data_IF_370521495409
#
_entry.id   IF_370521495409
#
_cell.length_a   1.000
_cell.length_b   1.000
_cell.length_c   1.000
_cell.angle_alpha   90.00
_cell.angle_beta   90.00
_cell.angle_gamma   90.00
#
_symmetry.space_group_name_H-M   'P 1'
#
loop_
_entity.id
_entity.type
_entity.pdbx_description
1 polymer ?
#
# COMPACT_ATOMS: atom_id res chain seq x y z
N UNK A 1 15.50 -20.80 -7.97
CA UNK A 1 14.72 -20.94 -6.59
C UNK A 1 13.19 -20.00 -7.24
N UNK A 2 12.16 -21.13 -7.26
CA UNK A 2 11.19 -20.60 -7.36
C UNK A 2 10.54 -19.63 -6.55
N UNK A 3 10.04 -17.89 -6.75
CA UNK A 3 9.68 -17.35 -5.71
C UNK A 3 8.59 -17.80 -4.57
N UNK A 4 9.22 -17.94 -4.10
CA UNK A 4 7.84 -18.17 -2.93
C UNK A 4 6.91 -17.18 -2.80
N UNK A 5 5.68 -17.45 -2.94
CA UNK A 5 4.72 -16.39 -2.87
C UNK A 5 4.35 -16.17 -1.90
N UNK A 6 4.23 -15.15 -1.29
CA UNK A 6 3.55 -14.30 0.20
C UNK A 6 1.96 -14.02 0.08
N UNK A 7 1.42 -13.45 -1.09
CA UNK A 7 0.27 -13.25 -1.25
C UNK A 7 0.01 -14.37 -2.50
N UNK A 8 -0.89 -14.87 -2.83
CA UNK A 8 -1.88 -15.16 -4.32
C UNK A 8 -3.41 -15.25 -3.91
N UNK A 9 -3.28 -14.45 -5.02
CA UNK A 9 -5.25 -15.04 -5.32
C UNK A 9 -5.52 -15.08 -6.46
N UNK A 10 -6.98 -15.77 -6.93
CA UNK A 10 -7.42 -16.25 -7.81
C UNK A 10 -8.46 -15.74 -8.36
N UNK A 11 -8.96 -15.12 -9.00
CA UNK A 11 -10.48 -14.92 -9.65
C UNK A 11 -11.38 -14.29 -8.06
N UNK A 12 -10.54 -13.54 -7.56
CA UNK A 12 -11.91 -12.85 -6.43
C UNK A 12 -12.76 -12.10 -7.17
N UNK A 13 -13.92 -11.96 -6.73
CA UNK A 13 -15.22 -12.03 -6.70
C UNK A 13 -15.74 -11.39 -5.75
N UNK A 14 -16.20 -9.97 -5.09
CA UNK A 14 -16.82 -9.61 -4.50
C UNK A 14 -17.95 -8.70 -4.43
N UNK A 15 -19.46 -8.54 -4.12
CA UNK A 15 -20.20 -7.57 -4.01
C UNK A 15 -21.38 -7.29 -2.53
N UNK A 16 -21.00 -5.95 -3.16
CA UNK A 16 -21.76 -5.56 -1.69
C UNK A 16 -23.47 -4.69 -2.24
N UNK A 17 -24.52 -5.52 -1.65
CA UNK A 17 -25.23 -5.40 -1.88
C UNK A 17 -25.84 -5.56 -3.81
N UNK A 18 -26.19 -4.59 -4.73
CA UNK A 18 -26.08 -5.11 -6.20
C UNK A 18 -24.93 -4.13 -6.75
N UNK A 19 -24.13 -3.20 -5.84
CA UNK A 19 -22.88 -3.23 -6.15
C UNK A 19 -21.63 -4.23 -6.50
N UNK A 20 -20.64 -4.63 -7.79
CA UNK A 20 -19.70 -5.64 -7.47
C UNK A 20 -18.73 -4.40 -7.97
N UNK A 21 -17.92 -5.03 -6.61
CA UNK A 21 -17.04 -4.17 -6.19
C UNK A 21 -15.61 -4.85 -6.55
N UNK A 22 -15.03 -5.95 -6.50
CA UNK A 22 -14.29 -6.90 -7.23
C UNK A 22 -14.85 -7.85 -8.41
N UNK A 23 -14.10 -8.02 -9.65
CA UNK A 23 -14.31 -8.62 -10.97
C UNK A 23 -13.98 -9.68 -11.19
N UNK A 24 -12.90 -10.62 -10.55
CA UNK A 24 -12.10 -11.46 -11.11
C UNK A 24 -10.76 -11.03 -10.81
N UNK A 25 -10.22 -10.64 -9.51
CA UNK A 25 -8.96 -10.30 -9.47
C UNK A 25 -7.79 -11.28 -9.07
N UNK A 26 -6.74 -11.26 -9.50
CA UNK A 26 -5.71 -12.05 -9.75
C UNK A 26 -4.55 -11.61 -9.13
N UNK A 27 -3.82 -12.23 -8.02
CA UNK A 27 -2.11 -11.36 -7.76
C UNK A 27 -1.57 -12.33 -7.34
N UNK A 28 -0.46 -11.93 -7.59
CA UNK A 28 0.77 -12.71 -7.45
C UNK A 28 2.01 -12.15 -6.28
N UNK A 29 2.32 -12.13 -5.19
CA UNK A 29 3.06 -11.32 -4.56
C UNK A 29 4.35 -11.96 -4.03
N UNK A 30 5.33 -12.04 -4.72
CA UNK A 30 6.60 -12.64 -3.92
C UNK A 30 7.01 -11.96 -2.19
N UNK A 31 7.86 -13.19 -1.70
CA UNK A 31 7.92 -13.22 -0.53
C UNK A 31 9.18 -12.04 -0.14
N UNK A 32 8.76 -10.86 0.91
CA UNK A 32 10.05 -9.99 1.09
C UNK A 32 9.99 -8.80 -0.36
N UNK A 33 9.27 -8.72 -1.05
CA UNK A 33 9.02 -7.50 -1.43
C UNK A 33 7.79 -6.25 -1.04
N UNK A 34 7.55 -5.45 -1.72
CA UNK A 34 6.82 -4.19 -1.85
C UNK A 34 5.75 -4.08 -3.05
N UNK A 35 4.65 -4.80 -2.98
CA UNK A 35 4.17 -4.69 -3.85
C UNK A 35 2.84 -3.54 -3.87
N UNK A 36 2.25 -2.64 -4.79
CA UNK A 36 1.56 -1.60 -4.59
C UNK A 36 0.48 -1.93 -5.56
N UNK A 37 -1.20 -1.49 -4.73
CA UNK A 37 -2.03 -1.78 -5.42
C UNK A 37 -2.50 0.10 -5.65
N UNK A 38 -2.30 -0.01 -6.71
CA UNK A 38 -2.70 1.73 -7.39
C UNK A 38 -4.03 1.66 -7.77
N UNK A 39 -4.60 2.90 -7.77
CA UNK A 39 -5.74 2.95 -8.44
C UNK A 39 -6.70 4.43 -7.44
N UNK A 40 -7.81 4.53 -8.38
CA UNK A 40 -8.44 5.31 -7.65
C UNK A 40 -9.37 5.13 -6.41
N UNK A 41 -10.18 6.23 -5.78
CA UNK A 41 -10.86 5.79 -4.59
C UNK A 41 -12.14 4.85 -5.68
N UNK A 42 -12.92 3.76 -4.53
CA UNK A 42 -13.93 3.22 -4.79
C UNK A 42 -13.36 2.46 -5.76
N UNK A 43 -12.27 2.08 -6.28
CA UNK A 43 -11.58 0.87 -7.18
C UNK A 43 -11.41 -0.94 -7.25
N UNK A 44 -11.74 -0.79 -5.65
CA UNK A 44 -11.52 -1.89 -4.79
C UNK A 44 -10.60 -2.29 -3.85
N UNK A 45 -9.54 -1.68 -4.15
CA UNK A 45 -8.32 -1.69 -3.39
C UNK A 45 -8.38 -2.13 -1.75
N UNK A 46 -8.95 -1.05 -0.95
CA UNK A 46 -9.15 -1.67 0.80
C UNK A 46 -10.45 -2.72 0.72
N UNK A 47 -11.39 -3.40 -0.32
CA UNK A 47 -12.06 -4.47 -0.10
C UNK A 47 -11.07 -5.64 -0.73
N UNK A 48 -9.84 -5.60 -1.72
CA UNK A 48 -9.04 -6.23 -1.33
C UNK A 48 -8.35 -6.47 -0.65
N UNK A 49 -7.64 -6.12 0.32
CA UNK A 49 -7.34 -5.65 1.37
C UNK A 49 -8.15 -6.12 2.72
N UNK A 50 -8.89 -6.26 2.91
CA UNK A 50 -9.67 -6.84 3.70
C UNK A 50 -10.37 -8.25 3.38
N UNK A 51 -10.09 -8.66 2.29
CA UNK A 51 -10.59 -10.16 1.76
C UNK A 51 -8.95 -10.70 1.85
N UNK A 52 -8.17 -10.65 1.78
CA UNK A 52 -6.25 -10.60 1.88
C UNK A 52 -5.94 -10.90 3.36
N UNK A 53 -6.83 -10.20 4.23
CA UNK A 53 -6.78 -9.66 5.82
C UNK A 53 -7.16 -10.67 6.57
N UNK A 54 -8.20 -11.55 6.05
CA UNK A 54 -9.50 -12.32 6.44
C UNK A 54 -10.81 -11.66 6.94
N UNK A 55 -10.70 -10.13 6.65
CA UNK A 55 -11.38 -9.15 7.08
C UNK A 55 -13.35 -9.35 6.47
N UNK A 56 -13.17 -9.67 5.47
CA UNK A 56 -14.16 -10.20 4.82
C UNK A 56 -14.04 -11.21 3.77
N UNK A 57 -14.97 -11.68 3.46
CA UNK A 57 -15.39 -13.24 2.67
C UNK A 57 -15.25 -12.94 0.92
N UNK A 58 -14.63 -13.07 0.23
CA UNK A 58 -14.87 -12.91 -1.29
C UNK A 58 -15.99 -14.18 -1.47
N UNK A 59 -16.74 -13.73 -2.55
CA UNK A 59 -18.56 -14.33 -3.13
C UNK A 59 -17.35 -15.23 -3.99
N UNK A 60 -15.96 -15.27 -4.50
CA UNK A 60 -15.62 -16.19 -5.49
C UNK A 60 -14.43 -15.97 -5.25
N UNK A 61 -14.01 -17.11 -6.01
CA UNK A 61 -12.65 -17.06 -5.99
C UNK A 61 -11.30 -17.56 -5.09
N UNK A 62 -10.04 -17.48 -4.74
CA UNK A 62 -9.45 -18.17 -3.63
C UNK A 62 -8.46 -17.35 -3.32
N UNK A 63 -7.87 -16.92 -2.34
CA UNK A 63 -6.59 -16.48 -1.86
C UNK A 63 -5.80 -17.33 -0.66
N UNK A 64 -4.99 -17.00 -0.75
CA UNK A 64 -3.28 -17.59 -0.14
C UNK A 64 -2.47 -16.33 0.86
N UNK A 65 -2.80 -16.64 1.96
CA UNK A 65 -1.65 -15.12 2.10
C UNK A 65 -0.58 -15.94 3.60
N UNK A 66 0.98 -15.88 3.33
CA UNK A 66 1.89 -16.54 4.13
C UNK A 66 2.27 -18.24 4.22
N UNK A 67 1.52 -18.79 2.67
CA UNK A 67 1.21 -20.03 2.46
C UNK A 67 -0.19 -20.89 3.05
N UNK A 68 -1.28 -19.43 4.07
CA UNK A 68 -2.09 -20.12 4.58
C UNK A 68 -3.69 -19.64 3.42
N UNK A 69 -4.59 -20.46 3.32
CA UNK A 69 -5.92 -20.47 2.98
C UNK A 69 -6.65 -19.25 3.49
N UNK A 70 -7.34 -17.91 3.17
CA UNK A 70 -7.74 -16.61 3.75
C UNK A 70 -9.12 -17.24 4.14
N UNK A 71 -9.64 -18.23 3.84
CA UNK A 71 -11.24 -18.78 4.41
C UNK A 71 -11.14 -19.47 5.53
N UNK A 72 -10.38 -21.18 4.82
CA UNK A 72 -9.99 -21.90 5.68
C UNK A 72 -8.80 -21.98 7.04
N UNK A 73 -7.94 -20.95 6.51
CA UNK A 73 -6.92 -20.96 8.07
C UNK A 73 -6.82 -19.56 8.70
N UNK A 74 -7.80 -18.85 8.56
CA UNK A 74 -7.83 -17.58 9.07
C UNK A 74 -7.19 -17.31 10.11
N UNK A 75 -7.00 -18.16 11.23
CA UNK A 75 -6.45 -17.75 12.28
C UNK A 75 -4.48 -18.39 12.16
N UNK A 76 -4.62 -18.74 11.17
CA UNK A 76 -3.06 -19.08 11.22
C UNK A 76 -2.59 -18.20 10.44
N UNK A 77 -3.33 -17.34 9.23
CA UNK A 77 -3.62 -15.98 8.59
C UNK A 77 -3.18 -14.94 9.39
N UNK A 78 -4.18 -14.69 10.23
CA UNK A 78 -3.96 -14.06 11.10
C UNK A 78 -2.73 -13.37 12.21
N UNK A 79 -2.10 -14.23 12.56
CA UNK A 79 -0.94 -14.95 13.32
C UNK A 79 0.50 -14.17 12.53
N UNK A 80 0.48 -14.19 11.33
CA UNK A 80 1.37 -13.92 9.88
C UNK A 80 1.29 -12.56 9.51
N UNK A 81 -0.07 -12.02 9.82
CA UNK A 81 -0.33 -10.65 9.29
C UNK A 81 -0.18 -9.38 9.94
N UNK A 82 -0.22 -8.00 9.24
CA UNK A 82 -0.44 -7.05 10.07
C UNK A 82 -1.02 -6.50 8.84
N UNK A 83 -2.42 -5.75 9.54
CA UNK A 83 -2.96 -4.38 8.75
C UNK A 83 -2.82 -2.95 9.53
N UNK A 84 -2.50 -1.93 8.67
CA UNK A 84 -2.24 -0.77 9.09
C UNK A 84 -3.64 -0.21 8.33
N UNK A 85 -4.93 0.37 8.81
CA UNK A 85 -6.13 1.29 8.34
C UNK A 85 -5.52 2.51 8.57
N UNK A 86 -7.03 3.63 7.72
CA UNK A 86 -6.83 4.69 8.05
C UNK A 86 -7.29 4.94 9.44
N UNK A 87 -7.56 4.04 10.24
CA UNK A 87 -7.47 4.82 11.64
C UNK A 87 -6.93 3.97 12.52
N UNK A 88 -5.72 5.11 13.37
CA UNK A 88 -4.81 4.22 14.32
C UNK A 88 -5.71 3.61 15.70
N UNK A 89 -4.86 2.22 15.76
CA UNK A 89 -5.48 1.83 16.93
C UNK A 89 -4.80 2.16 18.23
N UNK A 90 -4.17 3.48 18.32
CA UNK A 90 -3.40 3.73 19.16
C UNK A 90 -4.29 4.43 20.70
N UNK A 91 -3.99 4.27 21.58
CA UNK A 91 -4.58 5.43 22.85
C UNK A 91 -3.86 6.01 23.10
N UNK A 92 -4.54 7.99 23.26
CA UNK A 92 -3.82 8.99 23.46
C UNK A 92 -3.44 9.10 24.43
N UNK A 93 -4.22 8.97 24.90
CA UNK A 93 -4.21 8.89 27.03
C UNK A 93 -2.59 8.03 27.13
N UNK A 94 -1.81 7.39 26.55
CA UNK A 94 -0.86 6.48 26.44
C UNK A 94 0.28 7.18 26.35
N UNK A 95 1.26 6.68 26.33
CA UNK A 95 2.61 7.41 26.47
C UNK A 95 2.90 6.12 25.03
N UNK A 96 4.18 6.97 23.82
CA UNK A 96 4.28 5.39 22.66
C UNK A 96 4.87 4.22 23.16
N UNK A 97 5.59 4.53 24.27
CA UNK A 97 6.15 2.88 25.01
C UNK A 97 4.84 2.13 25.04
N UNK A 98 4.06 2.76 25.92
CA UNK A 98 3.02 1.98 26.63
C UNK A 98 2.11 1.68 25.72
N UNK A 99 1.49 2.25 24.82
CA UNK A 99 0.91 1.42 23.44
C UNK A 99 1.88 0.01 22.65
N UNK A 100 2.87 0.67 22.32
CA UNK A 100 4.04 -0.61 21.72
C UNK A 100 3.74 -1.77 22.77
N UNK A 101 4.15 -1.39 24.05
CA UNK A 101 3.95 -2.83 25.36
C UNK A 101 2.76 -3.35 25.47
N UNK A 102 1.13 -2.60 25.53
CA UNK A 102 0.05 -3.06 25.32
C UNK A 102 0.00 -3.93 23.73
N UNK A 103 0.48 -3.68 22.89
CA UNK A 103 0.32 -4.25 21.68
C UNK A 103 1.29 -5.56 21.96
N UNK A 104 2.05 -5.88 22.07
CA UNK A 104 2.80 -6.53 22.55
C UNK A 104 2.24 -7.70 23.24
N UNK A 105 1.46 -7.39 24.73
CA UNK A 105 0.97 -8.48 25.40
C UNK A 105 -0.33 -9.02 24.18
N UNK A 106 -0.86 -8.21 24.05
CA UNK A 106 -2.05 -8.69 22.81
C UNK A 106 -1.70 -9.66 21.99
N UNK A 107 -0.52 -9.51 21.36
CA UNK A 107 0.46 -10.19 20.64
C UNK A 107 0.66 -11.81 20.98
N UNK A 108 0.87 -11.82 22.55
CA UNK A 108 0.88 -12.65 23.18
C UNK A 108 2.68 -12.65 23.70
N UNK A 109 3.39 -11.68 23.71
CA UNK A 109 4.48 -11.79 23.98
C UNK A 109 4.95 -11.44 25.47
N UNK A 110 5.71 -12.02 26.00
CA UNK A 110 5.59 -12.40 27.73
C UNK A 110 5.98 -10.22 27.78
N UNK A 111 6.07 -9.77 29.50
CA UNK A 111 6.18 -8.67 30.11
C UNK A 111 7.62 -7.99 29.41
N UNK A 112 8.19 -9.44 29.84
CA UNK A 112 10.13 -9.28 29.32
C UNK A 112 10.18 -8.75 27.68
N UNK A 113 9.54 -9.47 27.19
CA UNK A 113 9.60 -9.63 25.61
C UNK A 113 9.18 -8.20 24.81
N UNK A 114 7.92 -8.19 25.77
CA UNK A 114 6.86 -6.66 24.74
C UNK A 114 7.84 -5.50 25.29
N UNK A 115 8.58 -5.37 26.61
CA UNK A 115 9.31 -4.11 26.81
C UNK A 115 10.60 -4.19 26.02
N UNK A 116 11.58 -5.36 25.50
CA UNK A 116 11.99 -5.15 24.80
C UNK A 116 11.91 -4.55 23.40
N UNK A 117 10.66 -5.21 22.74
CA UNK A 117 10.55 -4.94 21.57
C UNK A 117 9.68 -3.52 21.61
N UNK A 118 8.94 -2.82 21.93
CA UNK A 118 8.72 -2.03 22.16
C UNK A 118 9.91 -0.73 22.18
N UNK A 119 11.11 -1.24 22.92
CA UNK A 119 11.98 -0.69 22.97
C UNK A 119 13.05 -0.31 21.49
N UNK A 120 12.70 -1.43 21.11
CA UNK A 120 13.75 -1.49 19.42
C UNK A 120 12.66 -1.00 18.55
N UNK A 121 11.41 -0.97 18.42
CA UNK A 121 10.24 -0.24 17.95
C UNK A 121 10.98 1.16 17.93
N UNK A 122 10.65 1.81 19.01
CA UNK A 122 10.78 3.09 19.40
C UNK A 122 12.07 3.76 18.20
N UNK A 123 13.23 3.09 19.18
CA UNK A 123 14.06 3.50 18.34
C UNK A 123 14.23 3.42 16.58
N UNK A 124 13.91 1.80 15.97
CA UNK A 124 13.86 2.28 14.67
C UNK A 124 12.78 3.28 13.69
N UNK A 125 11.66 3.60 14.39
CA UNK A 125 11.03 4.45 14.33
C UNK A 125 11.19 5.91 14.21
N UNK A 126 12.50 6.27 14.62
CA UNK A 126 12.86 7.74 15.32
C UNK A 126 11.85 8.05 16.13
N UNK A 127 11.44 7.39 17.35
CA UNK A 127 10.49 7.92 18.39
C UNK A 127 11.16 8.17 19.65
N UNK A 128 12.56 7.82 19.94
CA UNK A 128 13.27 8.25 21.21
C UNK A 128 12.62 8.83 21.52
N UNK A 129 12.64 10.84 21.52
CA UNK A 129 12.32 11.81 21.76
C UNK A 129 11.40 12.06 22.49
N UNK A 130 10.07 10.98 21.69
CA UNK A 130 8.87 11.42 22.19
C UNK A 130 8.33 10.04 22.82
N UNK A 131 8.94 8.54 22.72
CA UNK A 131 8.42 7.45 23.25
C UNK A 131 7.59 7.14 24.24
N UNK A 132 8.09 8.14 25.70
CA UNK A 132 7.55 8.72 26.90
C UNK A 132 6.40 9.34 26.74
N UNK A 133 6.27 10.77 25.74
CA UNK A 133 5.26 11.55 25.60
C UNK A 133 3.95 10.87 25.46
N UNK A 134 2.77 11.28 25.33
CA UNK A 134 1.53 11.23 25.38
C UNK A 134 1.05 11.24 24.09
N UNK A 135 0.48 9.97 23.21
CA UNK A 135 0.02 10.04 21.89
C UNK A 135 -0.91 11.08 21.50
N UNK A 136 -1.04 11.54 22.43
CA UNK A 136 -2.13 12.88 21.64
C UNK A 136 -1.49 14.15 22.00
N UNK A 137 -0.22 14.22 21.97
CA UNK A 137 0.76 15.15 21.68
C UNK A 137 1.60 14.81 20.49
N UNK A 138 1.43 13.90 19.95
CA UNK A 138 2.39 13.48 18.88
C UNK A 138 2.18 14.40 17.23
N UNK A 139 2.51 14.85 16.58
CA UNK A 139 2.23 15.34 15.43
C UNK A 139 1.77 14.12 14.75
N UNK A 140 0.97 14.70 13.41
CA UNK A 140 0.31 13.51 12.67
C UNK A 140 1.61 12.56 11.90
N UNK A 141 2.90 12.45 11.73
CA UNK A 141 3.45 12.17 11.24
C UNK A 141 3.92 11.15 12.14
N UNK A 142 4.45 11.48 13.12
CA UNK A 142 4.66 10.86 14.65
C UNK A 142 3.74 9.69 14.82
N UNK A 143 2.11 9.91 15.21
CA UNK A 143 1.13 8.99 15.48
C UNK A 143 1.48 7.58 14.11
N UNK A 144 1.95 8.38 12.88
CA UNK A 144 1.61 7.19 12.04
C UNK A 144 2.64 6.25 11.68
N UNK A 145 3.70 7.12 12.49
CA UNK A 145 5.42 6.59 12.51
C UNK A 145 5.00 5.29 14.28
N UNK A 146 4.34 5.74 14.59
CA UNK A 146 3.81 4.75 15.63
C UNK A 146 2.84 3.87 15.71
N UNK A 147 1.94 4.11 14.93
CA UNK A 147 0.86 3.11 14.00
C UNK A 147 1.41 1.77 13.56
N UNK A 148 2.60 2.59 12.46
CA UNK A 148 3.32 1.32 11.70
C UNK A 148 4.16 0.59 12.72
N UNK A 149 4.78 1.65 13.69
CA UNK A 149 5.74 0.00 14.73
C UNK A 149 5.07 -0.58 15.43
N UNK A 150 3.52 -0.20 15.98
CA UNK A 150 2.44 -1.44 16.67
C UNK A 150 2.09 -1.98 15.72
N UNK A 151 1.95 -1.87 14.38
CA UNK A 151 1.74 -3.48 13.38
C UNK A 151 2.72 -4.38 13.48
N UNK A 152 4.13 -4.14 13.61
CA UNK A 152 5.24 -4.81 13.94
C UNK A 152 5.78 -5.31 14.74
N UNK A 153 5.11 -4.94 15.90
CA UNK A 153 4.97 -5.70 17.11
C UNK A 153 5.36 -7.13 17.26
N UNK A 154 3.96 -7.74 16.68
CA UNK A 154 3.91 -9.24 16.27
C UNK A 154 4.59 -9.90 15.58
N UNK A 155 5.64 -9.31 14.69
CA UNK A 155 6.45 -9.80 13.65
C UNK A 155 6.27 -10.86 12.86
N UNK A 156 4.88 -9.97 11.93
CA UNK A 156 4.33 -10.13 10.62
C UNK A 156 4.91 -10.59 9.59
N UNK A 157 4.89 -11.34 9.08
CA UNK A 157 5.77 -11.72 7.45
C UNK A 157 5.23 -11.27 6.62
N UNK A 158 3.83 -10.79 6.91
CA UNK A 158 3.52 -9.72 5.64
C UNK A 158 2.35 -8.32 6.39
N UNK A 159 2.80 -7.06 5.48
CA UNK A 159 1.78 -5.93 6.47
C UNK A 159 0.87 -5.62 5.29
N UNK A 160 -0.11 -5.27 5.47
CA UNK A 160 -1.35 -4.51 4.64
C UNK A 160 -0.64 -2.56 4.85
N UNK A 161 -0.56 -2.37 4.03
CA UNK A 161 -0.86 -0.74 4.42
C UNK A 161 -1.78 -0.22 3.47
N UNK A 162 -2.98 0.25 4.17
CA UNK A 162 -4.14 1.06 3.41
C UNK A 162 -4.08 2.45 3.70
N UNK A 163 -3.49 3.08 2.03
CA UNK A 163 -3.33 4.29 1.83
C UNK A 163 -2.14 4.87 3.30
N UNK A 164 -1.22 4.63 3.47
CA UNK A 164 -0.09 4.53 4.22
C UNK A 164 0.13 6.25 4.78
N UNK A 165 0.73 6.92 3.23
CA UNK A 165 0.92 8.47 3.65
C UNK A 165 -0.07 9.41 3.40
N UNK A 166 -1.68 9.51 3.02
CA UNK A 166 -2.43 10.08 3.42
C UNK A 166 -2.78 11.07 3.86
N UNK A 167 -2.42 12.29 3.57
CA UNK A 167 -2.63 13.50 4.92
C UNK A 167 -1.79 13.47 5.56
N UNK A 168 -0.27 12.96 4.64
CA UNK A 168 0.70 13.38 5.65
C UNK A 168 1.68 14.50 4.80
N UNK A 169 2.23 15.50 5.41
CA UNK A 169 2.74 16.73 5.29
C UNK A 169 4.00 16.08 4.03
N UNK A 170 5.06 16.92 3.17
CA UNK A 170 5.79 16.14 2.27
C UNK A 170 6.94 15.41 3.25
N UNK A 171 7.24 15.77 4.05
CA UNK A 171 8.33 15.62 4.72
C UNK A 171 7.94 14.61 5.72
N UNK A 172 6.66 14.43 6.26
CA UNK A 172 6.51 13.06 7.13
C UNK A 172 6.52 11.92 5.91
N UNK A 173 6.12 12.08 4.89
CA UNK A 173 5.45 10.96 3.40
C UNK A 173 6.97 10.53 2.99
N UNK A 174 7.76 11.37 2.93
CA UNK A 174 9.79 10.97 2.57
C UNK A 174 9.75 9.85 3.96
N UNK A 175 9.70 10.14 5.07
CA UNK A 175 9.61 9.75 6.36
C UNK A 175 9.26 8.31 6.26
N UNK A 176 8.31 8.31 6.10
CA UNK A 176 7.08 7.01 5.96
C UNK A 176 7.94 5.94 4.58
N UNK A 177 7.91 6.43 3.29
CA UNK A 177 8.47 5.85 2.71
C UNK A 177 9.73 5.06 2.73
N UNK A 178 10.72 5.88 3.64
CA UNK A 178 12.25 5.46 4.04
C UNK A 178 11.58 3.66 5.00
N UNK A 179 10.49 4.33 6.14
CA UNK A 179 10.64 3.00 6.91
C UNK A 179 9.67 2.04 6.16
N UNK A 180 8.79 2.07 5.03
CA UNK A 180 8.55 1.31 4.52
C UNK A 180 9.21 0.45 3.66
N UNK A 181 10.69 0.79 2.61
CA UNK A 181 11.64 0.39 2.11
C UNK A 181 12.32 -0.24 3.21
N UNK A 182 12.65 -0.12 4.16
CA UNK A 182 13.45 -0.53 5.14
C UNK A 182 12.59 -2.07 5.99
N UNK A 183 11.21 -2.22 5.91
CA UNK A 183 10.74 -3.03 6.17
C UNK A 183 11.18 -4.13 5.15
N UNK A 184 11.09 -4.43 3.54
CA UNK A 184 11.14 -4.88 2.62
C UNK A 184 12.76 -5.56 2.73
N UNK A 185 13.46 -4.57 2.87
CA UNK A 185 15.07 -4.85 3.05
C UNK A 185 15.16 -5.96 4.14
N UNK A 186 14.29 -5.86 5.64
CA UNK A 186 14.56 -6.83 6.87
C UNK A 186 13.55 -8.10 6.34
N UNK A 187 13.49 -8.16 4.81
CA UNK A 187 12.42 -9.56 4.75
C UNK A 187 11.04 -9.96 5.19
N UNK A 188 10.12 -8.25 5.65
CA UNK A 188 8.77 -8.68 5.40
C UNK A 188 8.12 -8.05 4.00
N UNK A 189 7.41 -8.65 3.90
CA UNK A 189 6.40 -8.69 2.59
C UNK A 189 5.32 -7.28 2.81
N UNK A 190 5.55 -6.09 2.19
CA UNK A 190 4.64 -5.34 1.75
C UNK A 190 3.76 -5.00 1.15
N UNK A 191 2.52 -5.41 1.03
CA UNK A 191 1.17 -4.83 0.49
C UNK A 191 0.70 -3.35 0.43
N UNK A 192 0.43 -2.48 -0.08
CA UNK A 192 0.39 -1.36 0.55
C UNK A 192 -0.88 -0.88 -0.58
N UNK A 193 -1.49 -0.28 -0.36
CA UNK A 193 -2.92 0.60 -1.53
C UNK A 193 -2.78 1.95 -1.24
N UNK A 194 -2.59 2.59 -3.17
CA UNK A 194 -2.38 3.49 -2.95
C UNK A 194 -3.53 4.54 -3.72
N UNK A 195 -3.31 5.72 -4.26
CA UNK A 195 -3.80 6.66 -5.57
C UNK A 195 -3.03 7.53 -5.84
N UNK A 196 -1.58 7.34 -4.92
CA UNK A 196 -0.54 8.29 -6.28
C UNK A 196 0.15 7.46 -6.06
N UNK A 197 0.80 7.79 -7.44
CA UNK A 197 1.57 7.24 -8.73
C UNK A 197 2.69 6.86 -8.02
N UNK A 198 3.53 8.40 -7.79
CA UNK A 198 4.67 8.74 -6.84
C UNK A 198 5.43 7.61 -6.24
N UNK A 199 3.81 7.39 -5.11
CA UNK A 199 4.51 6.08 -3.76
C UNK A 199 4.67 4.86 -4.36
N UNK A 200 4.11 4.42 -5.11
CA UNK A 200 3.74 3.13 -5.83
C UNK A 200 5.13 2.95 -6.60
N UNK A 201 5.48 4.32 -7.25
CA UNK A 201 6.89 4.33 -8.08
C UNK A 201 8.19 3.88 -7.33
N UNK A 202 8.31 4.91 -6.33
CA UNK A 202 9.43 4.69 -5.36
C UNK A 202 9.79 3.80 -4.62
N UNK A 203 8.07 3.13 -4.11
CA UNK A 203 8.53 1.84 -3.30
C UNK A 203 8.22 0.89 -3.71
N UNK A 204 7.63 0.68 -4.68
CA UNK A 204 7.19 -0.94 -5.31
C UNK A 204 7.85 -1.67 -6.24
N UNK A 205 8.46 -2.35 -5.89
CA UNK A 205 9.04 -3.08 -7.24
C UNK A 205 8.07 -4.22 -8.66
N UNK A 206 6.76 -4.09 -7.64
CA UNK A 206 5.65 -4.55 -8.46
C UNK A 206 4.69 -3.74 -8.34
N UNK A 207 3.77 -2.97 -8.97
CA UNK A 207 2.34 -2.73 -9.25
C UNK A 207 1.77 -3.08 -10.08
N UNK A 208 0.40 -3.28 -9.57
CA UNK A 208 -0.88 -3.61 -9.96
C UNK A 208 -1.90 -2.61 -10.55
N UNK A 209 -1.87 -2.43 -11.12
CA UNK A 209 -3.03 -0.94 -11.49
C UNK A 209 -4.73 -1.71 -11.52
N UNK A 210 -5.63 -0.72 -10.46
CA UNK A 210 -6.61 -1.36 -10.63
C UNK A 210 -7.59 -0.05 -10.64
N UNK A 211 -9.08 -0.56 -11.33
CA UNK A 211 -9.84 0.00 -12.03
C UNK A 211 -11.50 -0.75 -11.88
N UNK A 212 -12.49 0.25 -11.50
CA UNK A 212 -13.51 -0.32 -11.38
C UNK A 212 -13.76 -2.32 -11.09
N UNK A 213 -12.92 -2.41 -10.15
CA UNK A 213 -12.53 -4.10 -9.56
C UNK A 213 -12.27 -4.66 -10.08
N UNK A 214 -11.30 -3.97 -11.11
CA UNK A 214 -10.41 -5.05 -12.16
C UNK A 214 -9.03 -4.59 -12.16
N UNK A 215 -8.13 -5.68 -12.28
CA UNK A 215 -6.51 -5.26 -12.51
C UNK A 215 -6.02 -5.15 -14.07
N UNK A 216 -6.02 -3.96 -14.53
CA UNK A 216 -6.00 -3.33 -15.87
C UNK A 216 -4.61 -3.33 -16.11
N UNK A 217 -3.37 -3.54 -15.42
CA UNK A 217 -2.16 -3.49 -15.79
C UNK A 217 -1.65 -3.76 -14.48
N UNK A 218 -0.31 -4.40 -14.88
CA UNK A 218 0.84 -4.71 -13.94
C UNK A 218 2.23 -4.78 -14.34
N UNK A 219 3.04 -4.63 -13.37
CA UNK A 219 4.69 -4.45 -14.17
C UNK A 219 5.41 -3.93 -12.86
N UNK A 220 6.55 -3.45 -13.23
CA UNK A 220 7.28 -2.33 -12.97
C UNK A 220 6.95 -0.91 -12.72
N UNK A 221 7.11 0.27 -12.29
CA UNK A 221 6.72 1.58 -12.14
C UNK A 221 7.54 1.97 -13.82
N UNK A 222 8.67 1.32 -14.17
CA UNK A 222 9.00 1.77 -15.70
C UNK A 222 8.68 0.87 -16.84
N UNK A 223 8.51 -0.08 -16.58
CA UNK A 223 7.35 -0.69 -17.48
C UNK A 223 5.90 -0.34 -17.63
N UNK A 224 4.77 0.06 -16.51
CA UNK A 224 4.06 0.92 -16.88
C UNK A 224 3.98 2.20 -17.43
N UNK A 225 5.08 2.93 -16.84
CA UNK A 225 5.76 4.45 -17.58
C UNK A 225 5.69 4.47 -19.09
N UNK A 226 6.32 3.02 -19.71
CA UNK A 226 6.67 2.80 -21.02
C UNK A 226 4.96 2.20 -22.05
N UNK A 227 4.36 1.84 -21.43
CA UNK A 227 2.88 1.49 -22.18
C UNK A 227 2.49 2.53 -22.18
N UNK A 228 2.82 3.85 -21.24
CA UNK A 228 1.76 4.96 -21.28
C UNK A 228 2.43 6.18 -22.05
N UNK A 229 3.75 5.99 -22.19
CA UNK A 229 4.34 6.92 -23.02
C UNK A 229 4.65 6.17 -24.53
N UNK A 230 4.51 4.95 -24.72
CA UNK A 230 4.23 4.34 -26.42
C UNK A 230 2.94 4.67 -26.51
N UNK A 231 1.89 4.71 -26.40
CA UNK A 231 0.42 5.33 -26.31
C UNK A 231 0.32 7.20 -26.20
N UNK A 232 1.67 7.96 -25.96
CA UNK A 232 1.86 9.00 -26.15
C UNK A 232 2.67 9.79 -27.63
N UNK A 233 2.20 10.50 -28.02
CA UNK A 233 2.78 11.63 -29.39
C UNK A 233 3.08 12.68 -29.06
N UNK A 234 4.51 13.07 -28.54
CA UNK A 234 4.13 14.42 -28.35
C UNK A 234 4.91 15.43 -29.72
N UNK A 235 4.49 16.31 -30.16
CA UNK A 235 4.32 16.48 -31.59
C UNK A 235 4.34 18.06 -31.25
N UNK A 236 6.26 18.64 -31.65
CA UNK A 236 6.28 19.66 -31.98
C UNK A 236 6.45 21.13 -33.01
N UNK A 237 5.60 21.66 -33.41
CA UNK A 237 5.33 22.72 -34.29
C UNK A 237 6.53 23.37 -34.89
N UNK A 238 7.05 23.50 -35.95
CA UNK A 238 7.95 24.73 -36.29
C UNK A 238 7.20 26.12 -36.03
N UNK A 239 5.94 25.85 -36.83
CA UNK A 239 5.00 27.50 -36.50
C UNK A 239 3.71 27.20 -36.77
N UNK A 240 3.12 28.32 -35.93
CA UNK A 240 1.78 28.24 -35.97
C UNK A 240 0.84 27.57 -36.97
N UNK A 241 1.47 27.96 -38.54
CA UNK A 241 0.61 26.85 -39.62
C UNK A 241 0.73 25.59 -39.68
N UNK A 242 1.67 25.17 -39.21
CA UNK A 242 2.17 23.72 -38.68
C UNK A 242 1.65 22.97 -37.87
N UNK A 243 0.47 24.01 -36.69
CA UNK A 243 0.39 23.74 -35.44
C UNK A 243 -1.02 23.48 -35.77
N UNK A 244 -2.14 24.05 -36.50
CA UNK A 244 -2.98 24.28 -36.80
C UNK A 244 -3.23 23.12 -38.09
N UNK A 245 -2.37 22.60 -38.57
CA UNK A 245 -2.60 21.52 -39.67
C UNK A 245 -2.71 20.24 -38.96
N UNK A 246 -0.99 20.17 -38.14
CA UNK A 246 -1.64 18.71 -36.80
C UNK A 246 -2.93 19.26 -36.23
N UNK A 247 -3.21 19.70 -35.36
CA UNK A 247 -4.47 20.09 -34.74
C UNK A 247 -5.67 19.60 -35.76
N UNK A 248 -5.81 20.10 -37.27
CA UNK A 248 -6.85 19.40 -37.94
C UNK A 248 -6.95 18.28 -38.14
N UNK A 249 -5.49 17.26 -38.12
CA UNK A 249 -5.50 15.83 -38.40
C UNK A 249 -5.87 15.04 -36.92
N UNK A 250 -5.22 15.68 -36.11
CA UNK A 250 -5.66 14.75 -34.32
C UNK A 250 -6.95 14.84 -33.97
N UNK A 251 -7.66 16.14 -34.30
CA UNK A 251 -8.81 16.29 -33.81
C UNK A 251 -9.03 16.04 -32.24
N UNK A 252 -10.57 15.97 -32.02
CA UNK A 252 -10.62 15.49 -30.84
C UNK A 252 -9.86 14.17 -29.80
N UNK A 253 -8.56 13.87 -30.96
CA UNK A 253 -7.78 12.60 -30.34
C UNK A 253 -6.63 13.41 -29.50
N UNK A 254 -6.25 15.12 -29.46
CA UNK A 254 -5.31 15.60 -28.75
C UNK A 254 -5.51 15.84 -27.61
N UNK A 255 -4.46 15.12 -26.57
CA UNK A 255 -5.30 15.10 -25.12
C UNK A 255 -5.00 16.63 -24.71
N UNK A 256 -3.59 17.15 -24.85
CA UNK A 256 -3.31 19.22 -24.86
C UNK A 256 -2.71 19.37 -25.54
N UNK A 257 -3.17 20.89 -25.98
CA UNK A 257 -2.84 21.68 -26.99
C UNK A 257 -2.29 22.79 -26.15
N UNK A 258 -0.81 23.27 -26.93
CA UNK A 258 -0.46 24.68 -26.09
C UNK A 258 0.11 25.34 -27.24
N UNK A 259 -0.75 26.38 -27.62
CA UNK A 259 0.01 26.94 -28.97
C UNK A 259 0.77 28.14 -28.98
N UNK A 260 0.95 28.20 -27.06
CA UNK A 260 2.01 28.90 -27.02
C UNK A 260 3.35 28.28 -27.17
N UNK A 261 3.76 27.22 -26.69
CA UNK A 261 5.08 26.08 -26.76
C UNK A 261 4.68 25.71 -28.49
N UNK A 262 3.65 25.80 -29.13
CA UNK A 262 3.55 24.85 -30.94
C UNK A 262 3.66 23.54 -30.67
N UNK A 263 3.01 22.63 -29.09
CA UNK A 263 2.80 21.79 -28.71
C UNK A 263 1.41 21.35 -28.54
#
# INVERSE_FOLDING_TARGET
>A
MGDELAIEASGLVKSYRDVRVLSGVDLRVPRGSVFALLGPNGAGKTTTVRILATLTRADAGQARVAGFDVLRDRSAVRRRISLTGQFTALDEAQTGEENLRMMGRLSRLSRAAARRRAAELIEQFELTAAGRRRVGTYSGGMRRRLDLAASLVGRPSVIFLDEPSTGLDPQSRLTMWQVIAGLAASGVTVFLTTQYLEEADRLAGRIAVMDAGRLIAEGTGEQLKRRVAARRLDVTCPDLAAFEQVRGYFGDQAVHLDPASLN
#
